data_IF_849171973247
#
_entry.id   IF_849171973247
#
_cell.length_a   1.000
_cell.length_b   1.000
_cell.length_c   1.000
_cell.angle_alpha   90.00
_cell.angle_beta   90.00
_cell.angle_gamma   90.00
#
_symmetry.space_group_name_H-M   'P 1'
#
loop_
_entity.id
_entity.type
_entity.pdbx_description
1 polymer ?
#
# COMPACT_ATOMS: atom_id res chain seq x y z
N UNK A 1 2.18 10.15 -0.26
CA UNK A 1 1.93 9.33 -1.08
C UNK A 1 1.42 10.07 -2.25
N UNK A 2 1.45 10.03 -3.52
CA UNK A 2 0.69 10.79 -4.55
C UNK A 2 -0.42 9.79 -4.95
N UNK A 3 -1.35 10.64 -4.97
CA UNK A 3 -2.59 9.77 -5.88
C UNK A 3 -2.64 9.59 -7.40
N UNK A 4 -1.96 9.03 -7.82
CA UNK A 4 -1.50 8.86 -9.32
C UNK A 4 -3.12 7.78 -9.55
N UNK A 5 -2.77 7.51 -11.21
CA UNK A 5 -4.08 6.71 -11.26
C UNK A 5 -4.14 5.36 -10.87
N UNK A 6 -2.95 4.56 -10.66
CA UNK A 6 -2.49 3.32 -10.60
C UNK A 6 -3.20 3.03 -8.60
N UNK A 7 -2.75 4.37 -8.02
CA UNK A 7 -2.81 4.31 -6.48
C UNK A 7 -4.52 5.18 -6.26
N UNK A 8 -5.16 5.20 -7.29
CA UNK A 8 -6.58 5.20 -7.22
C UNK A 8 -7.50 4.62 -7.49
N UNK A 9 -6.96 4.03 -8.31
CA UNK A 9 -7.60 2.51 -9.03
C UNK A 9 -7.40 0.98 -7.82
N UNK A 10 -5.99 0.58 -7.81
CA UNK A 10 -5.28 -0.61 -7.09
C UNK A 10 -5.20 -0.22 -5.55
N UNK A 11 -5.03 0.84 -4.96
CA UNK A 11 -4.48 0.81 -3.75
C UNK A 11 -4.94 1.96 -2.53
N UNK A 12 -5.95 2.54 -3.45
CA UNK A 12 -6.70 3.52 -2.30
C UNK A 12 -7.84 3.11 -2.07
N UNK A 13 -8.33 1.96 -2.55
CA UNK A 13 -9.80 1.05 -2.38
C UNK A 13 -9.17 0.29 -1.29
N UNK A 14 -7.97 -0.16 -0.95
CA UNK A 14 -7.58 -0.75 0.10
C UNK A 14 -7.57 -0.31 1.59
N UNK A 15 -7.50 0.90 1.38
CA UNK A 15 -7.42 1.32 2.92
C UNK A 15 -5.97 1.43 3.18
N UNK A 16 -4.95 1.83 2.34
CA UNK A 16 -3.93 2.17 3.15
C UNK A 16 -4.05 3.49 3.95
N UNK A 17 -3.18 4.61 5.10
CA UNK A 17 -2.88 5.06 5.79
C UNK A 17 -1.74 5.75 5.30
N UNK A 18 -1.80 6.87 4.47
CA UNK A 18 -0.87 7.70 4.23
C UNK A 18 -1.13 9.32 4.69
N UNK A 19 0.11 9.88 4.22
CA UNK A 19 0.44 11.06 3.99
C UNK A 19 -0.07 11.10 2.50
N UNK A 20 -1.30 11.27 2.54
CA UNK A 20 -1.96 11.21 0.87
C UNK A 20 -1.63 13.08 0.69
N UNK A 21 -1.48 12.98 -0.87
CA UNK A 21 -0.91 13.88 -1.94
C UNK A 21 -1.89 13.97 -3.34
N UNK A 22 -2.68 15.16 -3.44
CA UNK A 22 -3.41 14.94 -4.42
C UNK A 22 -2.81 16.16 -5.63
N UNK A 23 -1.65 15.76 -6.25
CA UNK A 23 -0.93 16.52 -7.44
C UNK A 23 -0.28 17.77 -6.50
N UNK A 24 -0.74 18.60 -5.59
CA UNK A 24 0.86 19.06 -4.70
C UNK A 24 0.60 18.95 -2.99
N UNK A 25 1.46 18.96 -2.68
CA UNK A 25 2.03 18.93 -0.97
C UNK A 25 1.26 19.97 -0.53
N UNK A 26 0.65 19.95 0.45
CA UNK A 26 -0.97 21.05 1.26
C UNK A 26 -0.06 20.91 2.88
N UNK A 27 0.00 21.72 3.12
CA UNK A 27 0.08 22.19 4.55
C UNK A 27 -0.26 20.68 5.72
N UNK A 28 -1.37 20.14 5.46
CA UNK A 28 -1.85 19.22 6.22
C UNK A 28 -1.19 18.11 6.17
N UNK A 29 -0.36 17.90 4.28
CA UNK A 29 0.23 16.73 4.09
C UNK A 29 1.51 16.85 5.10
N UNK A 30 2.30 18.10 4.91
CA UNK A 30 3.34 18.49 5.97
C UNK A 30 3.04 18.01 7.14
N UNK A 31 2.22 18.59 7.96
CA UNK A 31 1.77 18.55 9.59
C UNK A 31 1.84 17.10 10.15
N UNK A 32 1.12 16.19 9.11
CA UNK A 32 1.38 14.36 9.31
C UNK A 32 2.40 14.01 9.11
N UNK A 33 3.71 14.04 8.21
CA UNK A 33 4.67 13.94 8.48
C UNK A 33 5.57 14.37 9.69
N UNK A 34 5.19 15.51 9.91
CA UNK A 34 5.78 16.09 10.94
C UNK A 34 5.37 15.40 12.44
N UNK A 35 4.48 15.28 12.55
CA UNK A 35 3.68 14.29 13.49
C UNK A 35 4.42 13.04 13.66
N UNK A 36 4.56 12.01 12.95
CA UNK A 36 5.13 10.88 13.22
C UNK A 36 6.50 11.30 13.26
N UNK A 37 7.19 12.58 12.77
CA UNK A 37 8.92 12.26 12.88
C UNK A 37 9.10 12.95 14.48
N UNK A 38 8.34 13.99 14.97
CA UNK A 38 8.23 14.57 16.28
C UNK A 38 7.97 13.54 17.64
N UNK A 39 7.15 12.73 17.26
CA UNK A 39 6.55 11.33 17.43
C UNK A 39 5.77 9.97 16.93
N UNK A 40 7.48 9.73 16.64
CA UNK A 40 7.53 8.47 16.18
C UNK A 40 6.81 7.07 16.75
N UNK A 41 6.49 7.15 18.08
CA UNK A 41 5.37 5.94 18.24
C UNK A 41 3.81 6.10 17.74
N UNK A 42 3.82 7.54 16.97
CA UNK A 42 2.66 7.83 16.05
C UNK A 42 2.16 7.15 14.92
N UNK A 43 3.44 7.04 14.54
CA UNK A 43 3.55 6.09 12.95
C UNK A 43 3.68 5.06 13.23
N UNK A 44 3.13 4.08 14.18
CA UNK A 44 3.52 2.75 14.63
C UNK A 44 2.16 2.41 14.06
N UNK A 45 0.54 2.77 14.76
CA UNK A 45 -0.28 2.43 14.15
C UNK A 45 -0.50 2.20 12.47
N UNK A 46 -0.43 2.97 11.40
CA UNK A 46 -0.62 3.30 10.56
C UNK A 46 0.56 2.16 9.72
N UNK A 47 1.94 2.28 10.28
CA UNK A 47 2.88 1.58 9.88
C UNK A 47 2.03 -0.21 10.04
N UNK A 48 1.96 -0.40 11.02
CA UNK A 48 1.42 -2.12 11.58
C UNK A 48 0.45 -1.97 10.22
N UNK A 49 -0.92 -0.99 10.46
CA UNK A 49 -1.58 -1.62 9.15
C UNK A 49 -1.25 -1.91 7.86
N UNK A 50 -0.59 -1.35 7.82
CA UNK A 50 -0.07 -0.72 6.00
C UNK A 50 0.62 -1.95 5.56
N UNK A 51 1.42 -2.45 6.88
CA UNK A 51 2.19 -3.92 6.79
C UNK A 51 1.56 -5.09 6.56
N UNK A 52 0.25 -5.08 7.46
CA UNK A 52 -0.86 -6.49 6.83
C UNK A 52 -1.57 -5.97 6.03
N UNK A 53 -2.02 -4.89 5.20
CA UNK A 53 -2.78 -4.72 3.85
C UNK A 53 -1.44 -5.03 3.00
N UNK A 54 -0.07 -4.81 3.19
CA UNK A 54 0.83 -5.45 2.35
C UNK A 54 0.93 -6.80 2.08
N UNK A 55 1.00 -7.40 3.55
CA UNK A 55 1.37 -9.06 3.32
C UNK A 55 -0.19 -9.95 2.46
N UNK A 56 -1.26 -9.19 3.13
CA UNK A 56 -2.25 -9.15 2.17
C UNK A 56 -2.94 -9.65 0.95
N UNK A 57 -2.39 -8.46 0.13
CA UNK A 57 -2.91 -7.93 -1.01
C UNK A 57 -1.42 -8.11 -2.03
N UNK A 58 -0.33 -7.73 -1.42
CA UNK A 58 0.65 -7.78 -2.18
C UNK A 58 1.91 -8.73 -1.92
N UNK A 59 1.66 -9.85 -1.19
CA UNK A 59 2.74 -10.65 -0.74
C UNK A 59 3.25 -11.85 -1.66
N UNK A 60 4.33 -12.22 -1.59
CA UNK A 60 4.54 -13.08 -3.05
C UNK A 60 3.88 -14.39 -2.82
N UNK A 61 3.36 -14.59 -1.38
CA UNK A 61 2.44 -16.23 -1.73
C UNK A 61 1.43 -15.42 -2.58
N UNK A 62 0.21 -14.05 -2.31
CA UNK A 62 -0.51 -13.59 -3.00
C UNK A 62 -0.06 -13.70 -4.25
N UNK A 63 1.22 -13.34 -4.90
CA UNK A 63 1.76 -13.78 -6.39
C UNK A 63 1.18 -14.97 -6.74
N UNK A 64 2.15 -15.70 -6.33
CA UNK A 64 2.11 -17.38 -6.22
C UNK A 64 1.12 -17.36 -6.28
N UNK A 65 -0.30 -17.56 -5.90
CA UNK A 65 -1.45 -17.89 -6.05
C UNK A 65 -2.58 -17.44 -7.04
N UNK A 66 -1.82 -16.54 -7.86
CA UNK A 66 -2.28 -15.37 -8.99
C UNK A 66 -1.74 -16.09 -10.34
N UNK A 67 -0.76 -16.95 -10.08
CA UNK A 67 0.17 -17.57 -11.59
C UNK A 67 0.07 -18.82 -11.39
N UNK A 68 0.10 -19.21 -10.56
CA UNK A 68 -0.39 -21.05 -10.03
C UNK A 68 -1.07 -21.34 -11.43
N UNK A 69 -2.35 -20.65 -11.57
CA UNK A 69 -2.92 -21.22 -12.92
C UNK A 69 -2.35 -21.11 -14.14
N UNK A 70 -1.43 -20.00 -13.99
CA UNK A 70 -0.98 -19.97 -15.25
C UNK A 70 0.14 -21.27 -16.22
N UNK A 71 0.73 -21.49 -15.17
CA UNK A 71 1.36 -22.71 -14.70
C UNK A 71 1.22 -24.07 -15.26
N UNK A 72 -0.18 -24.30 -14.82
CA UNK A 72 -0.74 -25.72 -14.46
C UNK A 72 -1.07 -25.62 -16.01
N UNK A 73 -1.41 -24.78 -16.83
CA UNK A 73 -1.51 -25.12 -18.30
C UNK A 73 -0.29 -25.24 -19.37
N UNK A 74 0.66 -25.33 -18.97
CA UNK A 74 1.70 -25.18 -19.84
C UNK A 74 2.37 -26.86 -19.87
N UNK A 75 1.67 -27.95 -19.17
CA UNK A 75 2.02 -29.37 -19.27
C UNK A 75 1.49 -29.95 -20.29
N UNK A 76 2.68 -30.44 -21.11
CA UNK A 76 1.91 -31.16 -22.45
C UNK A 76 1.44 -32.57 -21.73
N UNK A 77 0.78 -32.92 -22.47
CA UNK A 77 0.23 -33.93 -21.64
C UNK A 77 0.80 -35.13 -22.45
#
# INVERSE_FOLDING_TARGET
VNRYPVYAADIGPIGFEFAVIDGEITPETVEIVRGWLERPETAVPPTTHNYALGQQYFSYRTLAGLLAPLFKKTSPA
#
